data_IF_282872866942
#
_entry.id   IF_282872866942
#
_cell.length_a   1.000
_cell.length_b   1.000
_cell.length_c   1.000
_cell.angle_alpha   90.00
_cell.angle_beta   90.00
_cell.angle_gamma   90.00
#
_symmetry.space_group_name_H-M   'P 1'
#
loop_
_entity.id
_entity.type
_entity.pdbx_description
1 polymer ?
#
# COMPACT_ATOMS: atom_id res chain seq x y z
N UNK A 1 24.87 5.21 -1.44
CA UNK A 1 26.45 4.82 -1.38
C UNK A 1 26.93 4.61 -2.76
N UNK A 2 26.04 3.46 -2.88
CA UNK A 2 26.75 2.48 -4.19
C UNK A 2 26.27 3.31 -5.73
N UNK A 3 25.26 3.57 -5.45
CA UNK A 3 25.20 4.48 -7.12
C UNK A 3 26.59 6.00 -6.74
N UNK A 4 26.27 6.61 -5.71
CA UNK A 4 27.37 7.60 -5.41
C UNK A 4 29.08 7.30 -5.75
N UNK A 5 29.63 5.77 -6.16
CA UNK A 5 30.26 5.00 -6.12
C UNK A 5 30.46 5.13 -7.63
N UNK A 6 29.19 5.24 -8.61
CA UNK A 6 29.23 5.03 -10.25
C UNK A 6 28.69 3.68 -10.42
N UNK A 7 27.89 2.96 -9.55
CA UNK A 7 27.44 1.53 -9.76
C UNK A 7 26.09 1.70 -10.35
N UNK A 8 26.28 0.76 -11.17
CA UNK A 8 25.08 0.71 -11.93
C UNK A 8 23.42 -0.21 -11.40
N UNK A 9 22.94 0.57 -9.99
CA UNK A 9 22.13 -0.37 -9.26
C UNK A 9 20.68 -0.38 -9.95
N UNK A 10 19.97 -1.31 -10.47
CA UNK A 10 19.05 -1.34 -10.73
C UNK A 10 18.04 -1.97 -9.40
N UNK A 11 16.93 -0.92 -9.01
CA UNK A 11 16.74 -0.82 -7.43
C UNK A 11 15.12 -0.85 -7.62
N UNK A 12 14.74 -1.78 -6.94
CA UNK A 12 13.53 -2.95 -6.92
C UNK A 12 13.01 -2.48 -5.30
N UNK A 13 13.48 -2.05 -4.55
CA UNK A 13 13.52 -2.09 -3.13
C UNK A 13 12.53 -0.75 -3.07
N UNK A 14 12.34 0.71 -3.52
CA UNK A 14 11.74 1.82 -2.85
C UNK A 14 10.54 1.78 -3.93
N UNK A 15 9.78 1.51 -3.29
CA UNK A 15 8.19 1.67 -4.19
C UNK A 15 7.56 2.89 -4.39
N UNK A 16 8.25 4.00 -5.41
CA UNK A 16 8.07 4.72 -5.97
C UNK A 16 7.82 4.90 -7.60
N UNK A 17 6.17 5.34 -7.48
CA UNK A 17 5.74 5.33 -9.08
C UNK A 17 7.21 5.79 -10.10
N UNK A 18 7.13 5.69 -11.28
CA UNK A 18 8.10 6.28 -12.23
C UNK A 18 7.32 6.99 -13.47
N UNK A 19 6.24 6.35 -13.40
CA UNK A 19 5.41 7.03 -14.67
C UNK A 19 4.86 8.55 -14.26
N UNK A 20 5.03 9.24 -15.45
CA UNK A 20 4.67 10.84 -15.08
C UNK A 20 3.15 10.89 -15.17
N UNK A 21 2.82 11.93 -14.26
CA UNK A 21 1.19 12.52 -14.20
C UNK A 21 1.10 12.47 -15.39
N UNK A 22 -0.44 12.42 -15.33
CA UNK A 22 -1.08 12.49 -16.53
C UNK A 22 -1.19 14.38 -17.10
N UNK A 23 -1.14 14.46 -18.43
CA UNK A 23 -0.97 15.61 -18.58
C UNK A 23 -2.45 16.44 -17.94
N UNK A 24 -3.11 16.26 -18.32
CA UNK A 24 -4.55 17.00 -17.85
C UNK A 24 -4.44 17.16 -16.86
N UNK A 25 -4.23 16.76 -15.50
CA UNK A 25 -3.61 17.49 -14.29
C UNK A 25 -2.87 18.34 -13.63
N UNK A 26 -1.94 17.97 -14.94
CA UNK A 26 -0.14 18.75 -15.12
C UNK A 26 -1.12 20.23 -15.41
N UNK A 27 -1.90 19.87 -16.28
CA UNK A 27 -2.06 21.23 -17.13
C UNK A 27 -3.22 22.08 -16.47
N UNK A 28 -4.26 21.51 -15.26
CA UNK A 28 -4.94 22.19 -14.74
C UNK A 28 -4.61 22.16 -13.15
N UNK A 29 -2.83 21.83 -12.69
CA UNK A 29 -2.14 22.52 -11.84
C UNK A 29 -1.33 23.94 -12.28
N UNK A 30 -1.58 23.95 -13.19
CA UNK A 30 -0.36 25.04 -14.41
C UNK A 30 -1.62 26.45 -14.39
N UNK A 31 -2.84 26.05 -14.72
CA UNK A 31 -3.65 26.47 -14.72
C UNK A 31 -4.28 27.71 -13.43
N UNK A 32 -4.41 26.66 -12.54
CA UNK A 32 -4.72 27.27 -11.31
C UNK A 32 -3.52 27.84 -10.73
N UNK A 33 -2.59 27.62 -10.70
CA UNK A 33 -1.53 28.47 -10.14
C UNK A 33 -1.03 29.44 -10.57
N UNK A 34 -1.49 29.67 -11.51
CA UNK A 34 -1.52 31.21 -11.85
C UNK A 34 -2.32 32.33 -11.42
N UNK A 35 -3.73 31.78 -10.74
CA UNK A 35 -4.26 32.72 -9.95
C UNK A 35 -3.79 32.87 -9.26
N UNK A 36 -3.77 34.19 -8.69
CA UNK A 36 -3.03 34.72 -7.53
C UNK A 36 -3.99 34.59 -6.10
N UNK A 37 -5.02 34.36 -5.92
CA UNK A 37 -6.24 33.79 -5.26
C UNK A 37 -5.62 32.21 -4.63
N UNK A 38 -5.33 31.64 -5.49
CA UNK A 38 -4.62 30.08 -5.02
C UNK A 38 -3.44 29.69 -4.01
N UNK A 39 -2.86 31.07 -3.59
CA UNK A 39 -1.98 31.21 -2.77
C UNK A 39 -2.84 31.19 -1.37
N UNK A 40 -3.71 31.69 -1.12
CA UNK A 40 -4.34 31.44 -0.11
C UNK A 40 -4.34 30.47 0.96
N UNK A 41 -4.39 30.63 2.17
CA UNK A 41 -4.76 29.25 2.76
C UNK A 41 -6.10 28.63 2.48
N UNK A 42 -5.95 27.36 2.17
CA UNK A 42 -6.81 26.30 2.57
C UNK A 42 -7.95 25.74 3.57
N UNK A 43 -8.64 24.97 3.08
CA UNK A 43 -9.03 24.45 4.61
C UNK A 43 -8.82 22.81 4.59
N UNK A 44 -8.46 22.34 5.47
CA UNK A 44 -8.21 21.17 6.14
C UNK A 44 -8.82 20.04 6.00
N UNK A 45 -10.48 20.25 5.41
CA UNK A 45 -10.68 19.44 4.72
C UNK A 45 -10.67 18.81 3.57
N UNK A 46 -10.28 19.46 2.80
CA UNK A 46 -10.04 19.86 1.55
C UNK A 46 -11.55 20.67 0.80
N UNK A 47 -11.23 21.37 -0.37
CA UNK A 47 -12.05 22.23 -1.50
C UNK A 47 -13.66 21.36 -1.37
N UNK A 48 -14.63 21.65 -1.50
CA UNK A 48 -15.55 21.02 -2.11
C UNK A 48 -15.84 20.58 -2.76
N UNK A 49 -15.42 21.29 -4.05
CA UNK A 49 -15.15 20.31 -5.60
C UNK A 49 -14.21 19.12 -5.23
N UNK A 50 -13.30 19.20 -4.69
CA UNK A 50 -12.64 17.99 -4.31
C UNK A 50 -13.06 16.83 -3.62
N UNK A 51 -13.68 17.03 -2.47
CA UNK A 51 -14.45 16.39 -1.50
C UNK A 51 -15.81 15.60 -2.32
N UNK A 52 -16.70 15.86 -3.73
CA UNK A 52 -17.28 16.03 -3.91
C UNK A 52 -16.82 14.85 -5.18
N UNK A 53 -15.67 14.93 -5.99
CA UNK A 53 -15.24 14.14 -6.80
C UNK A 53 -14.94 13.39 -5.72
N UNK A 54 -14.16 12.96 -4.67
CA UNK A 54 -13.99 11.88 -4.07
C UNK A 54 -15.43 11.11 -3.55
N UNK A 55 -15.95 11.12 -3.50
CA UNK A 55 -17.53 10.78 -3.34
C UNK A 55 -18.30 9.95 -5.00
N UNK A 56 -17.95 10.92 -5.89
CA UNK A 56 -18.37 10.59 -6.88
C UNK A 56 -17.39 9.28 -7.28
N UNK A 57 -16.30 8.99 -6.93
CA UNK A 57 -14.88 8.27 -7.21
C UNK A 57 -15.38 7.07 -6.53
N UNK A 58 -16.03 7.40 -5.47
CA UNK A 58 -16.48 6.04 -4.81
C UNK A 58 -17.98 5.67 -5.28
N UNK A 59 -18.92 6.40 -5.95
CA UNK A 59 -20.00 6.22 -6.64
C UNK A 59 -19.51 4.88 -7.79
N UNK A 60 -18.43 5.63 -8.62
CA UNK A 60 -18.55 5.40 -10.08
C UNK A 60 -17.60 4.35 -10.18
N UNK A 61 -16.49 3.96 -9.05
CA UNK A 61 -15.88 2.58 -8.75
C UNK A 61 -16.10 1.44 -7.89
N UNK A 62 -17.07 1.90 -6.63
CA UNK A 62 -17.53 0.80 -6.24
C UNK A 62 -19.49 0.94 -5.92
N UNK A 63 -19.92 1.70 -6.48
CA UNK A 63 -21.26 1.62 -6.50
C UNK A 63 -21.88 2.39 -5.32
N UNK A 64 -20.22 2.89 -3.90
CA UNK A 64 -20.97 3.11 -3.06
C UNK A 64 -21.07 5.08 -2.62
N UNK A 65 -22.44 5.47 -2.06
CA UNK A 65 -22.60 6.69 -2.19
C UNK A 65 -21.87 7.51 -0.92
N UNK A 66 -21.72 8.00 -0.61
CA UNK A 66 -20.68 8.90 0.36
C UNK A 66 -21.14 10.39 0.28
N UNK A 67 -21.61 11.01 1.57
CA UNK A 67 -21.81 12.29 1.79
C UNK A 67 -20.46 13.40 1.91
N UNK A 68 -20.29 14.08 0.83
CA UNK A 68 -18.87 14.70 0.68
C UNK A 68 -18.81 15.74 1.75
N UNK A 69 -19.40 16.10 2.51
CA UNK A 69 -19.70 17.13 3.69
C UNK A 69 -19.21 16.45 4.99
N UNK A 70 -19.65 14.99 5.33
CA UNK A 70 -19.73 14.47 6.59
C UNK A 70 -18.82 13.04 6.70
N UNK A 71 -18.67 12.20 5.25
CA UNK A 71 -18.18 11.19 4.94
C UNK A 71 -16.84 11.27 4.36
N UNK A 72 -16.29 12.20 4.03
CA UNK A 72 -14.97 12.42 3.38
C UNK A 72 -13.99 13.70 3.38
N UNK A 73 -13.10 13.79 3.76
CA UNK A 73 -11.57 14.73 3.87
C UNK A 73 -10.69 14.17 3.04
N UNK A 74 -10.53 15.37 2.38
CA UNK A 74 -8.74 15.49 1.88
C UNK A 74 -7.59 15.01 2.71
N UNK A 75 -6.45 14.41 2.53
CA UNK A 75 -5.26 13.56 2.91
C UNK A 75 -3.86 14.42 2.78
N UNK A 76 -2.63 14.75 2.90
CA UNK A 76 -1.67 15.04 2.54
C UNK A 76 -1.00 14.09 1.90
N UNK A 77 -1.38 12.74 1.55
CA UNK A 77 -1.71 11.85 1.27
C UNK A 77 -2.16 10.40 2.23
N UNK A 78 -2.23 9.28 1.41
CA UNK A 78 -3.00 8.15 2.57
C UNK A 78 -2.12 8.39 4.28
N UNK A 79 -0.75 8.11 3.75
CA UNK A 79 -0.03 7.66 5.46
C UNK A 79 -0.56 8.65 6.24
N UNK A 80 -0.36 10.89 6.11
CA UNK A 80 -1.04 11.37 6.62
C UNK A 80 -2.11 11.02 7.52
N UNK A 81 -3.12 11.35 6.65
CA UNK A 81 -4.30 10.73 7.13
C UNK A 81 -4.42 9.60 7.82
N UNK A 82 -3.89 8.65 8.01
CA UNK A 82 -3.84 7.33 8.64
C UNK A 82 -3.08 7.97 9.89
N UNK A 83 -2.16 8.36 10.08
CA UNK A 83 -0.84 8.57 11.45
C UNK A 83 -1.89 9.48 11.95
N UNK A 84 -2.52 10.74 11.34
CA UNK A 84 -3.68 11.75 12.07
C UNK A 84 -4.85 11.36 12.78
N UNK A 85 -5.54 10.15 11.99
CA UNK A 85 -6.70 9.33 12.59
C UNK A 85 -6.30 7.99 13.54
N UNK A 86 -4.97 7.41 13.68
CA UNK A 86 -4.60 7.01 14.47
C UNK A 86 -4.36 8.13 16.05
N UNK A 87 -3.57 9.18 16.18
CA UNK A 87 -3.59 10.45 17.07
C UNK A 87 -4.88 10.37 17.41
N UNK A 88 -6.09 10.71 16.47
CA UNK A 88 -7.32 11.20 16.88
C UNK A 88 -7.83 10.40 17.95
N UNK A 89 -8.22 8.82 17.48
CA UNK A 89 -8.60 7.74 17.71
C UNK A 89 -7.99 7.20 19.45
N UNK A 90 -6.71 7.30 19.56
CA UNK A 90 -5.89 6.87 20.49
C UNK A 90 -5.41 7.51 21.43
N UNK A 91 -5.51 6.90 23.10
CA UNK A 91 -5.02 6.72 24.07
C UNK A 91 -3.58 6.01 24.62
N UNK A 92 -2.56 6.55 24.72
CA UNK A 92 -1.26 5.67 25.80
C UNK A 92 -2.13 4.71 26.48
N UNK A 93 -1.32 3.54 25.85
CA UNK A 93 -1.87 2.43 26.81
C UNK A 93 -3.19 1.50 26.16
N UNK A 94 -4.05 1.97 24.68
CA UNK A 94 -4.41 1.44 23.79
C UNK A 94 -3.90 0.26 22.94
N UNK A 95 -4.86 -0.92 22.59
CA UNK A 95 -4.30 -1.91 21.98
C UNK A 95 -5.17 -1.73 20.27
N UNK A 96 -4.28 -2.18 19.53
CA UNK A 96 -4.31 -2.08 18.44
C UNK A 96 -3.73 -3.47 17.51
N UNK A 97 -4.88 -3.90 17.14
CA UNK A 97 -4.85 -5.59 15.98
C UNK A 97 -4.00 -4.52 14.90
N UNK A 98 -2.36 -4.91 14.69
CA UNK A 98 -2.02 -4.88 13.19
C UNK A 98 -1.85 -6.25 12.09
N UNK A 99 -1.79 -5.83 10.87
CA UNK A 99 -1.35 -7.19 9.87
C UNK A 99 -0.10 -7.62 10.35
N UNK A 100 0.61 -8.73 10.49
CA UNK A 100 2.07 -8.53 10.01
C UNK A 100 2.18 -9.90 9.55
N UNK A 101 2.79 -9.73 8.26
CA UNK A 101 3.76 -8.25 7.75
C UNK A 101 2.72 -7.37 7.31
N UNK A 102 3.19 -6.04 7.04
CA UNK A 102 2.67 -4.53 7.19
C UNK A 102 3.45 -3.88 6.48
N UNK A 103 2.69 -2.52 5.56
CA UNK A 103 3.28 -1.36 5.47
C UNK A 103 3.39 -1.02 6.98
N UNK A 104 4.92 -0.04 6.96
CA UNK A 104 5.21 0.41 8.25
C UNK A 104 4.36 1.32 8.75
N UNK A 105 3.43 2.51 8.15
CA UNK A 105 2.51 2.87 8.91
C UNK A 105 1.19 2.51 9.65
N UNK A 106 1.27 1.35 9.26
CA UNK A 106 0.18 0.62 9.69
C UNK A 106 0.51 0.40 11.67
N UNK A 107 1.45 0.31 11.73
CA UNK A 107 1.60 0.03 13.25
C UNK A 107 2.63 1.16 14.00
N UNK A 108 3.24 2.19 13.14
CA UNK A 108 4.35 2.94 13.46
C UNK A 108 3.37 4.59 13.55
N UNK A 109 1.88 4.34 12.76
CA UNK A 109 1.13 5.43 12.98
C UNK A 109 0.39 5.33 14.11
N UNK A 110 -0.09 4.15 14.95
CA UNK A 110 -0.33 4.15 16.36
C UNK A 110 0.38 4.36 17.68
N UNK A 111 1.72 3.85 17.34
CA UNK A 111 3.00 3.47 18.13
C UNK A 111 3.31 5.09 18.40
N UNK A 112 3.16 5.79 17.58
CA UNK A 112 3.47 7.30 17.88
C UNK A 112 2.21 7.98 18.74
N UNK A 113 1.06 7.23 18.52
CA UNK A 113 0.25 7.89 19.17
C UNK A 113 0.04 7.25 20.63
N UNK A 114 1.23 6.36 21.02
CA UNK A 114 1.12 6.09 22.12
C UNK A 114 0.57 4.58 22.60
N UNK A 115 0.04 3.68 21.34
CA UNK A 115 -0.47 2.66 21.25
C UNK A 115 0.29 1.21 22.01
N UNK A 116 -0.19 -0.13 22.25
CA UNK A 116 0.56 -0.91 21.95
C UNK A 116 0.32 -1.23 20.73
N UNK A 117 0.82 -2.47 20.07
CA UNK A 117 0.65 -2.71 18.68
C UNK A 117 0.43 -4.49 19.28
N UNK A 118 -0.84 -5.05 19.05
CA UNK A 118 -0.80 -6.61 18.92
C UNK A 118 -0.70 -7.51 17.49
N UNK A 119 0.36 -8.18 17.03
CA UNK A 119 0.61 -8.23 15.53
C UNK A 119 -0.10 -9.62 15.27
N UNK A 120 -0.93 -9.24 14.50
CA UNK A 120 -1.46 -10.65 14.01
C UNK A 120 -1.18 -11.31 12.41
N UNK A 121 -1.02 -12.77 12.47
CA UNK A 121 -0.69 -13.25 10.92
C UNK A 121 -1.00 -12.77 9.95
N UNK A 122 -0.79 -12.37 9.10
CA UNK A 122 -0.79 -11.60 7.78
C UNK A 122 -0.43 -12.13 6.62
N UNK A 123 0.31 -13.62 6.73
CA UNK A 123 0.61 -14.23 5.66
C UNK A 123 -0.42 -14.59 4.59
N UNK A 124 -1.91 -14.79 4.89
CA UNK A 124 -2.30 -14.85 3.76
C UNK A 124 -4.23 -14.32 4.47
N UNK A 125 -5.06 -14.05 4.21
CA UNK A 125 -6.22 -13.51 4.50
C UNK A 125 -7.16 -14.31 5.14
N UNK A 126 -6.91 -15.43 5.08
CA UNK A 126 -7.34 -16.78 5.65
C UNK A 126 -6.71 -16.60 7.40
N UNK A 127 -5.39 -16.48 7.48
CA UNK A 127 -4.67 -17.08 8.64
C UNK A 127 -4.63 -15.49 9.18
N UNK A 128 -5.40 -14.19 9.18
CA UNK A 128 -5.11 -13.24 9.40
C UNK A 128 -6.67 -13.05 10.09
N UNK A 129 -7.57 -13.59 9.38
CA UNK A 129 -9.05 -13.58 9.88
C UNK A 129 -8.99 -15.09 11.70
N UNK A 130 -8.27 -15.66 11.17
CA UNK A 130 -8.18 -16.85 12.27
C UNK A 130 -7.56 -16.11 13.81
N UNK A 131 -7.11 -15.47 13.00
CA UNK A 131 -5.73 -14.83 14.51
C UNK A 131 -6.39 -13.33 15.34
N UNK A 132 -7.83 -12.75 14.82
CA UNK A 132 -7.95 -11.70 15.35
C UNK A 132 -8.93 -12.30 16.67
N UNK A 133 -9.42 -13.29 16.66
CA UNK A 133 -10.24 -13.74 17.87
C UNK A 133 -9.47 -14.08 18.75
N UNK A 134 -7.95 -15.14 18.36
CA UNK A 134 -7.05 -15.06 19.40
C UNK A 134 -6.43 -14.06 19.85
N UNK A 135 -6.23 -12.69 19.16
CA UNK A 135 -5.27 -11.29 19.40
C UNK A 135 -6.39 -11.00 20.52
N UNK A 136 -8.01 -10.38 20.46
CA UNK A 136 -8.56 -10.41 21.55
C UNK A 136 -9.17 -10.76 22.63
N UNK A 137 -8.82 -12.19 22.53
CA UNK A 137 -9.00 -12.78 23.75
C UNK A 137 -7.41 -12.80 24.71
N UNK A 138 -7.02 -12.39 23.95
CA UNK A 138 -5.60 -12.13 24.80
C UNK A 138 -4.77 -10.38 24.85
N UNK A 139 -5.65 -9.92 24.43
CA UNK A 139 -4.93 -8.70 24.58
C UNK A 139 -5.91 -7.87 26.02
N UNK A 140 -5.19 -7.13 26.77
CA UNK A 140 -5.90 -6.53 27.79
C UNK A 140 -4.68 -5.48 27.78
N UNK A 141 -5.61 -4.06 27.51
CA UNK A 141 -6.97 -4.12 27.61
C UNK A 141 -7.26 -4.38 25.91
N UNK A 142 -9.05 -4.55 26.03
CA UNK A 142 -9.44 -4.51 24.42
C UNK A 142 -8.57 -3.82 23.83
N UNK A 143 -8.99 -4.32 22.45
CA UNK A 143 -8.18 -3.71 21.73
C UNK A 143 -9.20 -2.79 21.19
N UNK A 144 -8.86 -1.48 20.28
CA UNK A 144 -9.91 -0.41 19.76
C UNK A 144 -10.15 -0.33 18.13
N UNK A 145 -8.74 -0.72 17.69
CA UNK A 145 -9.22 -0.41 16.39
C UNK A 145 -8.55 -2.02 15.50
N UNK A 146 -8.35 -2.06 14.51
CA UNK A 146 -8.02 -2.73 13.41
C UNK A 146 -7.58 -2.51 12.38
N UNK A 147 -6.34 -2.95 11.69
CA UNK A 147 -6.33 -2.51 10.55
C UNK A 147 -6.34 -3.68 9.43
N UNK A 148 -6.83 -3.10 8.11
CA UNK A 148 -6.52 -4.06 6.85
C UNK A 148 -5.83 -3.15 5.47
N UNK A 149 -5.16 -4.31 5.01
CA UNK A 149 -4.57 -3.38 3.84
C UNK A 149 -4.89 -4.04 2.70
N UNK A 150 -5.86 -4.30 1.82
CA UNK A 150 -5.78 -5.10 0.25
C UNK A 150 -6.06 -4.35 -0.65
N UNK A 151 -5.56 -4.26 -1.78
CA UNK A 151 -3.99 -5.08 -2.20
C UNK A 151 -3.39 -4.71 -1.17
N UNK A 152 -2.45 -5.71 -0.61
CA UNK A 152 -1.64 -5.69 0.42
C UNK A 152 -0.44 -4.81 -0.31
N UNK A 153 0.62 -4.12 0.88
CA UNK A 153 1.65 -4.12 0.89
C UNK A 153 1.96 -5.15 1.86
N UNK A 154 3.37 -5.66 1.88
CA UNK A 154 4.06 -5.81 1.22
C UNK A 154 3.96 -7.15 -0.31
N UNK A 155 2.68 -7.97 0.73
CA UNK A 155 2.12 -9.24 0.04
C UNK A 155 1.57 -9.25 -1.27
N UNK A 156 0.85 -8.07 -1.81
CA UNK A 156 0.22 -8.23 -3.21
C UNK A 156 -0.66 -8.82 -3.24
N UNK A 157 -1.62 -9.40 -1.94
CA UNK A 157 -2.69 -10.22 -1.76
C UNK A 157 -3.81 -9.06 -2.30
N UNK A 158 -4.87 -10.11 -2.62
CA UNK A 158 -6.21 -9.22 -2.50
C UNK A 158 -7.37 -10.14 -1.70
N UNK A 159 -8.27 -9.57 -1.64
CA UNK A 159 -9.65 -10.10 -0.90
C UNK A 159 -10.71 -9.91 -1.88
N UNK A 160 -11.47 -10.69 -0.92
CA UNK A 160 -13.07 -10.42 -2.08
C UNK A 160 -13.92 -9.81 -0.80
N UNK A 161 -15.64 -9.82 -0.86
CA UNK A 161 -16.23 -9.06 -0.59
C UNK A 161 -16.46 -9.72 1.08
N UNK A 162 -16.43 -11.50 0.70
CA UNK A 162 -16.73 -12.30 1.77
C UNK A 162 -15.50 -11.90 2.61
N UNK A 163 -14.37 -11.69 2.63
CA UNK A 163 -13.65 -11.64 4.08
C UNK A 163 -13.75 -9.71 4.74
N UNK A 164 -14.27 -8.80 3.76
CA UNK A 164 -14.60 -7.67 4.61
C UNK A 164 -15.97 -7.71 5.28
N UNK A 165 -16.95 -8.64 4.66
CA UNK A 165 -18.27 -9.32 5.54
C UNK A 165 -17.84 -9.78 6.83
N UNK A 166 -16.78 -10.80 6.98
CA UNK A 166 -16.20 -11.34 8.28
C UNK A 166 -15.89 -10.20 9.20
N UNK A 167 -14.85 -9.24 8.42
CA UNK A 167 -13.96 -8.02 9.20
C UNK A 167 -14.71 -7.48 10.18
N UNK A 168 -16.17 -6.65 8.94
CA UNK A 168 -17.30 -5.72 9.78
C UNK A 168 -18.31 -6.56 10.86
N UNK A 169 -18.56 -8.06 10.49
CA UNK A 169 -19.59 -8.40 11.58
C UNK A 169 -17.81 -8.80 13.01
N UNK A 170 -17.17 -9.02 12.90
CA UNK A 170 -16.12 -8.96 13.91
C UNK A 170 -15.86 -7.90 14.52
N UNK A 171 -15.60 -6.28 13.69
CA UNK A 171 -15.66 -5.08 14.47
C UNK A 171 -16.46 -5.07 14.95
N UNK A 172 -17.88 -5.33 14.31
CA UNK A 172 -19.46 -4.76 15.30
C UNK A 172 -19.67 -5.74 16.91
N UNK A 173 -18.91 -6.50 16.62
CA UNK A 173 -19.08 -7.52 17.76
C UNK A 173 -18.05 -7.05 18.71
N UNK A 174 -17.01 -6.94 18.53
CA UNK A 174 -16.53 -6.58 19.43
C UNK A 174 -15.52 -5.19 19.70
N UNK A 175 -17.05 -4.48 19.32
CA UNK A 175 -16.89 -2.99 19.09
C UNK A 175 -15.20 -2.53 19.16
N UNK A 176 -14.72 -2.80 17.47
CA UNK A 176 -13.82 -2.23 17.61
C UNK A 176 -13.56 -1.04 16.09
N UNK A 177 -12.94 -0.26 15.89
CA UNK A 177 -13.09 0.39 14.67
C UNK A 177 -11.74 -0.01 13.33
N UNK A 178 -11.97 -0.10 12.69
CA UNK A 178 -11.30 -0.69 11.29
C UNK A 178 -11.13 0.18 10.47
N UNK A 179 -9.93 0.67 10.28
CA UNK A 179 -8.87 1.28 9.64
C UNK A 179 -8.33 0.64 8.26
N UNK A 180 -8.89 0.61 7.09
CA UNK A 180 -8.99 0.21 5.61
C UNK A 180 -8.05 0.94 4.77
N UNK A 181 -6.51 0.79 4.23
CA UNK A 181 -6.25 1.23 3.40
C UNK A 181 -6.32 0.50 2.34
N UNK A 182 -6.72 1.09 1.28
CA UNK A 182 -7.03 1.07 0.12
C UNK A 182 -6.07 1.25 -1.30
N UNK A 183 -5.04 2.05 -0.72
CA UNK A 183 -3.88 3.23 -1.57
C UNK A 183 -3.78 2.28 -3.22
N UNK A 184 -4.28 1.32 -3.01
CA UNK A 184 -3.81 0.19 -4.90
C UNK A 184 -5.13 -0.54 -5.05
N UNK A 185 -6.14 0.23 -5.05
CA UNK A 185 -7.37 -0.16 -5.61
C UNK A 185 -7.62 -0.43 -7.12
N UNK A 186 -6.56 0.45 -7.66
CA UNK A 186 -6.71 0.52 -8.98
C UNK A 186 -5.53 0.00 -9.58
N UNK A 187 -4.96 -0.30 -9.19
CA UNK A 187 -3.57 -1.53 -9.59
C UNK A 187 -3.76 -2.82 -9.21
N UNK A 188 -4.80 -3.41 -10.13
CA UNK A 188 -5.07 -5.24 -10.32
C UNK A 188 -4.67 -5.20 -11.65
N UNK A 189 -4.75 -6.83 -11.74
CA UNK A 189 -4.38 -7.88 -13.28
C UNK A 189 -5.21 -8.24 -13.60
N UNK A 190 -6.37 -8.76 -13.11
CA UNK A 190 -7.58 -9.21 -13.28
C UNK A 190 -9.25 -8.48 -13.56
N UNK A 191 -9.23 -8.32 -14.50
CA UNK A 191 -10.30 -7.53 -14.68
C UNK A 191 -11.67 -7.65 -14.57
N UNK A 192 -11.83 -9.27 -14.25
CA UNK A 192 -12.94 -9.72 -13.54
C UNK A 192 -13.35 -9.61 -12.42
N UNK A 193 -12.49 -9.62 -11.71
CA UNK A 193 -12.25 -10.00 -10.16
C UNK A 193 -11.32 -8.15 -9.73
N UNK A 194 -12.03 -7.16 -9.86
CA UNK A 194 -11.29 -5.72 -9.36
C UNK A 194 -11.73 -5.97 -7.86
N UNK A 195 -10.09 -5.06 -7.05
CA UNK A 195 -10.22 -5.30 -5.87
C UNK A 195 -11.63 -4.44 -5.14
N UNK A 196 -12.36 -4.66 -4.07
CA UNK A 196 -13.45 -4.40 -3.67
C UNK A 196 -13.27 -3.33 -2.64
N UNK A 197 -14.15 -2.11 -2.30
CA UNK A 197 -13.91 -1.46 -0.94
C UNK A 197 -14.90 -2.35 -0.18
N UNK A 198 -14.51 -2.14 1.18
CA UNK A 198 -14.96 -2.20 2.79
C UNK A 198 -16.59 -1.84 2.68
N UNK A 199 -16.79 -0.69 2.07
CA UNK A 199 -18.06 -0.09 1.93
C UNK A 199 -19.32 -0.94 1.11
N UNK A 200 -18.85 -1.38 0.38
CA UNK A 200 -19.98 -2.67 -0.28
C UNK A 200 -20.19 -3.68 0.53
N UNK A 201 -19.83 -3.32 1.73
CA UNK A 201 -20.33 -4.26 2.50
C UNK A 201 -21.55 -3.72 3.41
N UNK A 202 -22.68 -3.98 3.57
CA UNK A 202 -23.71 -3.39 4.54
C UNK A 202 -23.02 -3.06 6.02
N UNK A 203 -23.25 -1.70 6.72
CA UNK A 203 -23.86 -1.46 7.86
C UNK A 203 -21.98 -1.55 7.72
N UNK A 204 -20.54 -1.53 7.28
CA UNK A 204 -19.42 -1.53 7.31
C UNK A 204 -18.86 0.38 7.51
N UNK A 205 -19.63 1.35 6.66
CA UNK A 205 -20.15 3.03 7.46
C UNK A 205 -20.05 2.77 8.93
N UNK A 206 -20.70 2.25 9.92
CA UNK A 206 -21.01 2.17 11.20
C UNK A 206 -19.60 2.05 11.80
N UNK A 207 -18.36 1.35 11.25
CA UNK A 207 -17.58 1.11 12.23
C UNK A 207 -15.93 1.35 11.42
N UNK A 208 -16.19 1.93 9.98
CA UNK A 208 -14.95 2.05 9.32
C UNK A 208 -14.33 3.09 8.75
N UNK A 209 -13.94 3.82 8.62
CA UNK A 209 -12.34 4.28 7.76
C UNK A 209 -12.14 3.78 6.91
N UNK A 210 -11.64 4.17 5.30
CA UNK A 210 -10.98 4.08 4.28
C UNK A 210 -10.12 4.51 3.77
N UNK A 211 -8.53 4.21 3.60
CA UNK A 211 -7.82 5.22 3.10
C UNK A 211 -7.46 5.10 1.47
N UNK A 212 -7.66 6.43 0.68
CA UNK A 212 -7.25 6.49 -0.65
C UNK A 212 -5.95 6.99 -1.11
N UNK A 213 -5.24 7.04 -2.31
CA UNK A 213 -4.35 7.75 -2.87
C UNK A 213 -4.18 8.18 -3.77
N UNK A 214 -4.19 9.06 -4.54
CA UNK A 214 -3.82 9.54 -6.07
C UNK A 214 -2.04 9.27 -6.00
N UNK A 215 -1.81 8.90 -5.57
CA UNK A 215 -0.27 8.54 -5.43
C UNK A 215 0.07 7.41 -6.78
N UNK A 216 -0.75 6.75 -6.29
CA UNK A 216 -0.64 5.65 -6.89
C UNK A 216 -1.66 5.25 -8.52
N UNK A 217 -2.63 5.70 -8.34
CA UNK A 217 -3.84 5.50 -9.20
C UNK A 217 -3.66 6.47 -10.63
N UNK A 218 -2.61 7.65 -10.12
CA UNK A 218 -2.71 9.01 -10.81
C UNK A 218 -1.22 9.36 -11.00
N UNK A 219 -0.47 8.22 -10.89
CA UNK A 219 1.49 8.95 -10.65
C UNK A 219 1.46 10.01 -10.24
N UNK A 220 0.97 10.33 -8.98
CA UNK A 220 1.03 11.91 -8.17
C UNK A 220 1.81 11.61 -6.48
N UNK A 221 2.88 10.76 -6.49
CA UNK A 221 3.42 10.79 -5.43
C UNK A 221 3.82 11.62 -4.46
N UNK A 222 4.31 12.59 -5.31
CA UNK A 222 5.26 14.38 -4.71
C UNK A 222 3.99 15.10 -4.51
N UNK A 223 3.27 15.05 -5.36
CA UNK A 223 1.88 15.87 -5.13
C UNK A 223 1.38 15.78 -3.56
N UNK A 224 1.79 14.78 -2.82
CA UNK A 224 1.10 14.14 -1.14
C UNK A 224 -0.77 14.71 -1.63
N UNK A 225 -1.42 13.54 -2.11
CA UNK A 225 -2.85 13.80 -2.35
C UNK A 225 -3.03 13.02 -2.15
N UNK A 226 -4.56 12.73 -1.13
CA UNK A 226 -4.95 11.24 -0.77
C UNK A 226 -6.34 11.55 0.00
N UNK A 227 -7.15 10.98 0.13
CA UNK A 227 -8.39 11.11 1.06
C UNK A 227 -8.46 9.73 1.96
N UNK A 228 -9.63 10.27 3.13
CA UNK A 228 -9.94 9.31 3.77
C UNK A 228 -11.48 9.18 3.92
N UNK A 229 -12.27 7.83 3.83
CA UNK A 229 -14.15 8.23 3.71
C UNK A 229 -14.27 7.22 4.30
N UNK A 230 -15.33 7.55 5.19
CA UNK A 230 -16.39 6.00 5.62
C UNK A 230 -17.52 6.89 6.92
N UNK A 231 -16.67 6.54 7.98
CA UNK A 231 -17.58 6.73 9.53
C UNK A 231 -17.53 8.27 10.12
N UNK A 232 -18.66 9.18 9.79
CA UNK A 232 -19.14 10.55 10.36
C UNK A 232 -18.28 10.67 11.16
N UNK A 233 -18.08 9.76 12.17
CA UNK A 233 -17.40 10.32 14.06
C UNK A 233 -15.79 10.21 13.60
N UNK A 234 -15.01 8.87 13.11
CA UNK A 234 -14.07 8.85 12.17
C UNK A 234 -13.55 10.23 11.82
N UNK A 235 -14.21 10.47 10.50
CA UNK A 235 -14.05 12.05 9.86
C UNK A 235 -14.01 13.18 10.35
N UNK A 236 -15.19 12.97 11.37
CA UNK A 236 -14.80 14.50 12.20
C UNK A 236 -13.36 14.79 13.28
N UNK A 237 -13.25 12.97 13.60
CA UNK A 237 -11.88 13.34 15.06
C UNK A 237 -10.74 13.61 14.38
N UNK A 238 -10.98 13.23 12.71
CA UNK A 238 -9.42 13.39 12.01
C UNK A 238 -9.59 14.71 11.40
N UNK A 239 -10.79 15.07 10.89
CA UNK A 239 -10.86 16.99 10.67
C UNK A 239 -10.75 17.56 11.62
N UNK A 240 -10.81 17.51 12.83
CA UNK A 240 -10.70 17.76 14.01
C UNK A 240 -8.89 18.16 14.50
N UNK A 241 -8.41 16.72 13.99
CA UNK A 241 -6.99 16.92 14.25
C UNK A 241 -6.27 17.85 13.30
N UNK A 242 -7.03 17.59 12.15
CA UNK A 242 -5.86 17.96 11.17
C UNK A 242 -6.56 19.53 11.38
N UNK A 243 -7.37 20.15 11.99
CA UNK A 243 -7.56 21.54 12.08
C UNK A 243 -6.19 22.59 12.51
N UNK A 244 -6.03 21.35 13.87
CA UNK A 244 -4.59 22.37 14.63
C UNK A 244 -3.33 22.19 13.81
N UNK A 245 -3.53 21.05 12.84
CA UNK A 245 -1.66 20.68 12.31
C UNK A 245 -1.68 21.12 10.95
N UNK A 246 -2.67 21.62 10.27
CA UNK A 246 -2.60 21.97 8.98
C UNK A 246 -4.06 22.59 8.15
N UNK A 247 -3.45 23.57 7.17
CA UNK A 247 -4.88 24.23 6.11
C UNK A 247 -4.86 23.74 5.17
N UNK A 248 -4.40 22.39 4.73
CA UNK A 248 -4.66 21.78 3.61
C UNK A 248 -3.82 22.00 3.40
N UNK A 249 -3.57 20.65 1.65
CA UNK A 249 -3.04 21.14 0.45
C UNK A 249 -3.15 22.01 -0.31
N UNK A 250 -1.81 22.77 -1.08
CA UNK A 250 -1.80 23.89 -1.69
C UNK A 250 -3.42 23.52 -2.61
N UNK A 251 -3.96 24.81 -2.67
CA UNK A 251 -5.39 25.00 -3.67
C UNK A 251 -5.36 24.45 -4.84
N UNK A 252 -4.28 24.59 -5.82
CA UNK A 252 -3.66 24.02 -7.43
C UNK A 252 -3.60 22.69 -7.11
N UNK A 253 -2.92 22.26 -6.14
CA UNK A 253 -2.97 20.75 -6.22
C UNK A 253 -4.60 20.22 -5.78
N UNK A 254 -5.37 20.37 -5.21
CA UNK A 254 -6.76 19.95 -4.77
C UNK A 254 -7.05 19.90 -6.03
N UNK A 255 -7.76 21.23 -6.49
CA UNK A 255 -8.08 21.56 -7.98
C UNK A 255 -7.33 20.58 -9.08
N UNK A 256 -5.97 19.96 -9.23
CA UNK A 256 -5.86 19.20 -9.52
C UNK A 256 -5.93 17.87 -9.80
N UNK A 257 -6.26 17.19 -8.50
CA UNK A 257 -6.66 16.22 -7.72
C UNK A 257 -8.41 16.25 -8.76
N UNK A 258 -9.04 16.93 -8.44
CA UNK A 258 -10.08 17.06 -8.63
C UNK A 258 -10.44 16.78 -10.42
N UNK A 259 -9.85 17.38 -10.90
CA UNK A 259 -9.28 17.25 -12.77
C UNK A 259 -9.16 15.45 -12.69
N UNK A 260 -8.21 15.06 -11.84
CA UNK A 260 -7.62 13.44 -11.82
C UNK A 260 -8.72 13.12 -12.02
N UNK A 261 -10.00 12.84 -10.58
CA UNK A 261 -10.75 11.95 -10.11
C UNK A 261 -12.30 12.16 -11.08
N UNK A 262 -12.28 13.83 -11.57
CA UNK A 262 -13.49 13.99 -12.75
C UNK A 262 -13.00 13.38 -13.34
N UNK A 263 -12.11 13.66 -14.48
CA UNK A 263 -11.47 13.95 -15.74
C UNK A 263 -11.30 11.83 -16.39
N UNK A 264 -11.05 12.08 -17.58
CA UNK A 264 -10.98 10.65 -18.34
C UNK A 264 -10.04 9.72 -17.59
N UNK A 265 -10.32 8.62 -17.93
CA UNK A 265 -9.80 7.55 -16.33
C UNK A 265 -8.65 6.56 -17.36
N UNK A 266 -8.38 6.54 -18.75
CA UNK A 266 -7.54 6.09 -19.83
C UNK A 266 -6.73 5.97 -18.92
N UNK A 267 -6.34 7.32 -18.31
CA UNK A 267 -4.76 6.97 -17.83
C UNK A 267 -4.34 5.75 -16.73
N UNK A 268 -5.69 5.37 -15.89
CA UNK A 268 -5.47 4.52 -14.98
C UNK A 268 -5.33 2.91 -15.68
N UNK A 269 -5.84 2.68 -16.43
CA UNK A 269 -5.67 1.47 -17.42
C UNK A 269 -4.58 1.59 -18.23
N UNK A 270 -3.75 1.96 -18.61
CA UNK A 270 -2.90 2.43 -19.31
C UNK A 270 -1.61 2.18 -18.45
N UNK A 271 -2.00 3.01 -17.46
CA UNK A 271 -0.73 2.70 -16.25
C UNK A 271 -0.60 1.20 -15.49
N UNK A 272 -2.07 0.35 -15.45
CA UNK A 272 -2.23 -0.76 -15.11
C UNK A 272 -1.73 -1.73 -16.22
N UNK A 273 -1.58 -1.65 -17.21
CA UNK A 273 -1.40 -2.42 -18.31
C UNK A 273 0.22 -2.52 -18.42
N UNK A 274 1.02 -1.24 -17.99
CA UNK A 274 2.55 -0.58 -17.62
C UNK A 274 2.43 -1.73 -16.62
N UNK A 275 1.74 -1.64 -15.05
CA UNK A 275 2.27 -2.69 -14.50
C UNK A 275 2.18 -3.95 -14.89
N UNK A 276 1.10 -4.74 -15.35
CA UNK A 276 0.69 -5.97 -16.12
C UNK A 276 2.17 -6.34 -16.86
N UNK A 277 2.66 -5.57 -17.70
CA UNK A 277 3.78 -6.03 -18.45
C UNK A 277 4.97 -6.26 -18.09
N UNK A 278 5.06 -5.08 -16.64
CA UNK A 278 5.97 -5.36 -15.85
C UNK A 278 6.55 -6.51 -15.10
N UNK A 279 4.94 -6.78 -14.78
CA UNK A 279 4.72 -8.04 -13.84
C UNK A 279 5.20 -9.22 -14.52
N UNK A 280 4.74 -9.22 -15.62
CA UNK A 280 4.74 -10.74 -16.71
C UNK A 280 5.82 -10.83 -17.27
N UNK A 281 7.09 -9.80 -17.33
CA UNK A 281 8.26 -9.98 -17.96
C UNK A 281 8.99 -10.19 -16.58
N UNK A 282 9.12 -9.52 -14.86
CA UNK A 282 9.92 -10.19 -14.02
C UNK A 282 9.63 -11.37 -13.99
N UNK A 283 8.34 -11.78 -13.83
CA UNK A 283 7.99 -13.69 -13.76
C UNK A 283 8.85 -14.21 -14.63
N UNK A 284 8.51 -14.01 -15.91
CA UNK A 284 9.32 -15.07 -16.96
C UNK A 284 10.46 -14.90 -16.95
N UNK A 285 11.20 -13.67 -16.63
CA UNK A 285 12.55 -13.52 -16.56
C UNK A 285 13.34 -14.24 -15.30
N UNK A 286 12.78 -13.78 -14.18
CA UNK A 286 13.53 -14.05 -12.95
C UNK A 286 12.65 -15.87 -12.62
N UNK A 287 12.02 -16.68 -13.45
CA UNK A 287 11.94 -17.94 -13.62
C UNK A 287 13.22 -18.61 -14.57
N UNK A 288 13.79 -17.90 -15.55
CA UNK A 288 14.71 -18.58 -16.87
C UNK A 288 16.06 -18.29 -16.15
N UNK A 289 15.84 -17.24 -14.51
CA UNK A 289 17.23 -16.99 -13.90
C UNK A 289 17.34 -18.38 -12.70
N UNK A 290 16.47 -18.84 -12.55
CA UNK A 290 16.58 -19.84 -11.83
C UNK A 290 15.69 -18.93 -10.40
N UNK A 291 14.89 -18.60 -10.54
CA UNK A 291 14.26 -18.04 -9.00
C UNK A 291 12.66 -17.38 -9.24
N UNK A 292 11.89 -18.30 -9.16
CA UNK A 292 10.39 -18.55 -8.99
C UNK A 292 9.64 -17.85 -8.31
N UNK A 293 9.11 -16.66 -8.97
CA UNK A 293 8.43 -15.61 -8.25
C UNK A 293 7.12 -15.86 -8.48
N UNK A 294 6.01 -16.00 -7.21
CA UNK A 294 4.56 -16.13 -7.50
C UNK A 294 4.02 -14.86 -8.57
N UNK A 295 3.25 -15.03 -9.28
CA UNK A 295 2.88 -13.59 -9.98
C UNK A 295 1.50 -12.88 -9.24
N UNK A 296 1.87 -11.87 -8.64
CA UNK A 296 1.07 -11.00 -8.20
C UNK A 296 -0.05 -10.60 -8.66
N UNK A 297 -1.44 -10.62 -7.93
CA UNK A 297 -2.71 -10.43 -8.85
C UNK A 297 -2.98 -8.81 -8.81
N UNK A 298 -2.46 -8.04 -7.62
CA UNK A 298 -2.43 -6.19 -7.79
C UNK A 298 -1.24 -6.04 -6.87
N UNK A 299 -1.53 -4.69 -6.67
CA UNK A 299 -0.43 -3.71 -6.74
C UNK A 299 0.58 -3.69 -7.56
N UNK A 300 1.80 -3.13 -7.48
CA UNK A 300 2.66 -3.04 -7.64
C UNK A 300 3.97 -3.31 -7.20
N UNK A 301 3.72 -4.40 -6.43
CA UNK A 301 4.93 -5.31 -5.81
C UNK A 301 4.70 -6.73 -6.36
N UNK A 302 6.21 -7.42 -6.39
CA UNK A 302 5.82 -8.81 -6.04
C UNK A 302 6.06 -9.25 -4.44
N UNK A 303 5.81 -10.03 -3.91
CA UNK A 303 6.06 -10.83 -2.85
C UNK A 303 6.97 -12.13 -2.75
N UNK A 304 7.98 -12.59 -2.41
CA UNK A 304 8.90 -13.24 -3.68
C UNK A 304 9.75 -13.85 -2.46
N UNK A 305 9.29 -15.68 -2.00
CA UNK A 305 9.97 -16.18 -1.58
C UNK A 305 11.78 -15.94 -1.84
N UNK A 306 12.57 -15.97 -0.52
CA UNK A 306 14.34 -15.88 -1.04
C UNK A 306 14.27 -17.41 -1.27
N UNK A 307 15.54 -17.71 -2.06
CA UNK A 307 15.91 -19.24 -2.57
C UNK A 307 16.06 -20.06 -1.58
N UNK A 308 15.48 -21.55 -1.42
CA UNK A 308 16.51 -22.06 -0.42
C UNK A 308 17.59 -22.05 0.49
N UNK A 309 18.49 -22.15 -0.51
CA UNK A 309 19.98 -21.75 -0.41
C UNK A 309 20.30 -20.52 0.27
N UNK A 310 19.39 -19.97 0.58
CA UNK A 310 19.85 -18.76 0.93
C UNK A 310 19.06 -18.13 2.70
N UNK A 311 17.92 -19.18 3.06
CA UNK A 311 17.43 -19.25 3.85
C UNK A 311 17.96 -19.08 5.24
N UNK A 312 18.94 -19.60 5.72
CA UNK A 312 19.56 -19.71 7.36
C UNK A 312 20.20 -18.50 6.81
N UNK A 313 20.32 -17.55 6.40
CA UNK A 313 20.94 -16.10 6.22
C UNK A 313 20.04 -14.98 6.64
N UNK A 314 18.58 -15.11 6.20
CA UNK A 314 17.78 -14.89 5.99
C UNK A 314 17.26 -13.74 4.74
N UNK A 315 16.29 -13.12 5.21
CA UNK A 315 15.56 -11.96 4.29
C UNK A 315 16.70 -10.30 3.90
N UNK A 316 17.52 -10.39 5.06
CA UNK A 316 18.42 -9.21 5.06
C UNK A 316 19.65 -9.32 4.45
N UNK A 317 20.25 -10.42 4.83
CA UNK A 317 21.69 -10.88 4.30
C UNK A 317 21.40 -11.23 2.84
N UNK A 318 20.36 -11.74 2.44
CA UNK A 318 19.74 -12.03 0.78
C UNK A 318 19.69 -10.84 0.46
N UNK A 319 19.50 -9.71 0.87
CA UNK A 319 19.00 -8.54 -0.12
C UNK A 319 20.02 -7.90 0.07
N UNK A 320 20.99 -7.73 1.06
CA UNK A 320 22.75 -7.25 1.17
C UNK A 320 23.01 -7.91 -0.33
N UNK A 321 23.59 -9.20 -0.20
CA UNK A 321 24.08 -10.01 -0.91
C UNK A 321 23.74 -9.57 -2.62
N UNK A 322 22.45 -9.78 -2.71
CA UNK A 322 22.13 -9.35 -4.41
C UNK A 322 22.63 -7.64 -4.60
N UNK A 323 22.64 -6.87 -3.58
CA UNK A 323 23.03 -5.65 -3.66
C UNK A 323 24.15 -5.33 -4.18
N UNK A 324 25.46 -6.55 -3.61
CA UNK A 324 26.16 -6.19 -3.56
C UNK A 324 27.12 -7.24 -4.78
N UNK A 325 26.32 -8.31 -5.39
CA UNK A 325 27.16 -9.37 -6.34
C UNK A 325 26.09 -9.45 -7.30
N UNK A 326 25.11 -9.05 -7.31
CA UNK A 326 24.01 -8.63 -8.30
C UNK A 326 23.82 -7.47 -9.14
N UNK A 327 24.07 -6.57 -8.25
CA UNK A 327 24.00 -4.84 -8.14
C UNK A 327 22.36 -4.50 -8.84
N UNK A 328 21.29 -5.75 -7.69
CA UNK A 328 19.84 -5.47 -7.61
C UNK A 328 19.53 -5.11 -6.22
N UNK A 329 18.78 -4.37 -5.91
CA UNK A 329 18.19 -3.88 -4.48
C UNK A 329 16.92 -4.67 -4.57
N UNK A 330 16.43 -5.13 -3.03
CA UNK A 330 15.23 -5.31 -3.06
C UNK A 330 15.41 -5.07 -1.53
N UNK A 331 13.78 -4.93 -0.80
CA UNK A 331 13.40 -4.87 -0.21
C UNK A 331 13.33 -5.96 1.15
N UNK A 332 14.11 -6.05 1.74
CA UNK A 332 14.01 -7.45 2.71
C UNK A 332 12.90 -7.24 3.65
N UNK A 333 12.32 -8.82 3.66
CA UNK A 333 10.78 -9.14 4.28
C UNK A 333 10.80 -9.04 5.66
N UNK A 334 11.79 -8.62 6.77
CA UNK A 334 11.55 -8.22 7.13
C UNK A 334 11.50 -6.94 7.81
N UNK A 335 11.96 -6.41 7.06
CA UNK A 335 11.28 -4.75 7.03
C UNK A 335 10.19 -4.53 7.02
N UNK A 336 9.25 -5.27 6.85
CA UNK A 336 7.89 -5.82 7.46
C UNK A 336 7.02 -5.97 8.16
N UNK A 337 7.98 -6.86 8.95
CA UNK A 337 7.50 -7.70 10.28
C UNK A 337 8.26 -8.94 10.13
N UNK A 338 8.15 -9.61 11.22
CA UNK A 338 9.22 -10.83 11.54
C UNK A 338 8.08 -11.83 10.96
N UNK A 339 7.21 -12.02 10.61
CA UNK A 339 6.16 -12.81 9.86
C UNK A 339 6.78 -12.31 8.57
N UNK A 340 7.39 -11.08 7.40
CA UNK A 340 8.39 -11.21 6.41
C UNK A 340 9.70 -11.92 6.33
N UNK A 341 10.05 -12.37 7.72
CA UNK A 341 11.22 -13.39 6.82
C UNK A 341 11.27 -14.48 6.51
N UNK A 342 12.09 -14.47 5.49
CA UNK A 342 11.82 -15.54 4.40
C UNK A 342 11.43 -15.10 2.87
N UNK A 343 10.85 -13.77 2.71
CA UNK A 343 10.59 -13.05 1.72
C UNK A 343 11.84 -11.54 1.40
N UNK A 344 11.73 -11.25 0.04
CA UNK A 344 11.77 -9.97 -0.16
C UNK A 344 10.54 -9.64 -0.91
N UNK A 345 10.27 -8.30 -1.09
CA UNK A 345 9.41 -7.24 -1.93
C UNK A 345 10.27 -6.71 -3.17
N UNK A 346 9.66 -6.72 -3.92
CA UNK A 346 10.43 -6.30 -5.73
C UNK A 346 9.10 -5.46 -5.77
N UNK A 347 9.65 -4.15 -6.25
CA UNK A 347 8.56 -3.38 -7.08
C UNK A 347 8.64 -3.12 -8.43
N UNK A 348 7.57 -3.01 -9.09
CA UNK A 348 7.49 -2.74 -10.53
C UNK A 348 7.91 -1.45 -10.73
N UNK A 349 8.34 -0.59 -10.86
CA UNK A 349 9.06 0.29 -11.03
C UNK A 349 10.22 0.50 -11.89
N UNK A 350 10.67 -0.34 -12.36
CA UNK A 350 11.65 -0.16 -13.20
C UNK A 350 10.90 -0.75 -14.85
N UNK A 351 11.81 -0.66 -16.01
CA UNK A 351 11.08 -0.41 -17.03
C UNK A 351 11.60 -1.85 -17.62
N UNK A 352 10.66 -2.61 -18.81
CA UNK A 352 11.26 -4.06 -19.07
C UNK A 352 12.84 -4.35 -19.08
N UNK A 353 13.41 -3.64 -19.64
CA UNK A 353 14.66 -3.85 -20.18
C UNK A 353 15.49 -4.01 -19.14
N UNK A 354 14.99 -3.09 -17.77
CA UNK A 354 16.22 -3.08 -16.83
C UNK A 354 15.67 -4.31 -15.70
N UNK A 355 14.16 -4.69 -15.89
CA UNK A 355 14.60 -5.89 -15.30
C UNK A 355 14.68 -7.21 -15.97
N UNK A 356 14.80 -7.39 -17.46
CA UNK A 356 15.60 -8.48 -17.93
C UNK A 356 17.24 -8.21 -17.47
N UNK A 357 17.72 -7.33 -17.31
CA UNK A 357 19.03 -6.64 -17.21
C UNK A 357 19.13 -7.65 -16.06
N UNK A 358 18.21 -6.96 -14.45
CA UNK A 358 18.42 -7.87 -13.45
C UNK A 358 18.28 -8.87 -13.21
N UNK A 359 17.43 -9.80 -14.25
CA UNK A 359 17.09 -11.27 -14.32
C UNK A 359 18.48 -12.17 -14.34
N UNK A 360 19.52 -10.42 -15.69
CA UNK A 360 20.69 -11.81 -16.07
C UNK A 360 21.66 -11.84 -14.86
N UNK A 361 21.78 -10.88 -13.83
CA UNK A 361 22.29 -10.74 -13.17
C UNK A 361 22.24 -11.28 -12.21
N UNK A 362 20.90 -11.53 -11.66
CA UNK A 362 20.44 -12.80 -11.18
C UNK A 362 20.77 -14.09 -10.92
N UNK A 363 20.42 -14.29 -12.40
CA UNK A 363 21.29 -15.64 -12.90
C UNK A 363 22.53 -15.94 -12.48
N UNK A 364 23.64 -14.87 -12.82
CA UNK A 364 24.89 -15.05 -12.39
C UNK A 364 25.69 -15.38 -11.23
N UNK A 365 24.55 -14.11 -9.91
CA UNK A 365 24.79 -14.76 -8.66
C UNK A 365 24.46 -15.79 -8.07
N UNK A 366 23.29 -16.29 -8.78
CA UNK A 366 22.80 -17.64 -8.01
C UNK A 366 23.69 -18.79 -8.78
N UNK A 367 24.02 -18.45 -9.57
CA UNK A 367 25.24 -19.90 -10.07
C UNK A 367 26.55 -19.76 -9.25
N UNK A 368 26.81 -18.69 -9.06
CA UNK A 368 28.53 -18.46 -8.45
C UNK A 368 28.29 -19.47 -6.71
N UNK A 369 26.97 -19.89 -6.07
CA UNK A 369 27.01 -20.15 -4.95
C UNK A 369 26.83 -21.76 -5.09
N UNK A 370 25.75 -22.19 -6.68
CA UNK A 370 26.04 -23.70 -6.43
C UNK A 370 26.98 -24.42 -6.82
N UNK A 371 27.69 -23.90 -7.08
CA UNK A 371 29.44 -24.09 -7.61
C UNK A 371 30.10 -23.98 -6.17
N UNK A 372 30.10 -23.47 -4.78
CA UNK A 372 30.52 -23.68 -3.72
C UNK A 372 29.96 -24.21 -2.92
N UNK A 373 29.11 -24.70 -3.16
CA UNK A 373 27.83 -26.13 -2.10
C UNK A 373 27.46 -26.88 -3.56
N UNK A 374 28.19 -27.92 -3.85
CA UNK A 374 27.91 -28.78 -5.22
C UNK A 374 26.65 -29.76 -3.79
N UNK A 375 25.49 -29.72 -4.46
CA UNK A 375 24.60 -30.52 -4.09
C UNK A 375 24.54 -31.88 -3.55
N UNK A 376 24.90 -32.36 -2.44
CA UNK A 376 25.33 -33.63 -1.83
C UNK A 376 23.69 -34.53 -2.48
N UNK A 377 24.48 -35.43 -3.53
CA UNK A 377 23.49 -36.69 -4.24
C UNK A 377 22.68 -37.34 -2.90
N UNK A 378 21.47 -36.69 -2.85
CA UNK A 378 20.69 -37.78 -1.98
C UNK A 378 21.17 -39.39 -2.35
N UNK A 379 21.63 -39.97 -1.25
CA UNK A 379 22.04 -41.79 -1.25
C UNK A 379 20.56 -42.02 -1.48
N UNK A 380 20.00 -42.63 -2.39
CA UNK A 380 18.72 -43.41 -2.30
C UNK A 380 18.78 -44.53 -1.40
N UNK A 381 17.93 -44.61 -0.27
CA UNK A 381 18.11 -45.90 0.97
C UNK A 381 16.57 -46.62 0.63
#
# INVERSE_FOLDING_TARGET
EARGRGEDIIDFGMGNPDMPTPQHIIDKLIETAKDPRSNRYSASRGIKGLRRAMAAYYQRRFGVTLDPDSEVIATLGSKEGFANLAQAITAPGDTILVPNPAYPIHAFGFILAGAAIRHVNATSPEEYLRGLDRAVRHSVPKPTALVVNYPSNPTAQVVGLDFYKEIVAFAKKHEIWVLSDLAYADIYFDDANPPPSIFQVDGAKEVAVEFQSLSKSYAMPGWRMGFAAGNKTLIAALARIKSYLDYGAYTPVQVAATAALNGPQDCVAEMRAIYKARRDVLVESMDRAGWSIPSPPASMFAWVPIPESYREGGSLEFAKDLLIHAKVAVAPGLGFGEYGEGYVRIALVENEHRIRQAARNVKKFLSLRSNEHPRVPEMVK
#
